data_IF_460455837339
#
_entry.id   IF_460455837339
#
_cell.length_a   1.000
_cell.length_b   1.000
_cell.length_c   1.000
_cell.angle_alpha   90.00
_cell.angle_beta   90.00
_cell.angle_gamma   90.00
#
_symmetry.space_group_name_H-M   'P 1'
#
loop_
_entity.id
_entity.type
_entity.pdbx_description
1 polymer ?
#
# COMPACT_ATOMS: atom_id res chain seq x y z
N UNK A 1 2.70 6.32 -9.64
CA UNK A 1 1.57 5.61 -8.37
C UNK A 1 2.06 4.68 -7.94
N UNK A 2 2.01 4.74 -6.71
CA UNK A 2 1.71 3.43 -5.72
C UNK A 2 0.68 3.41 -4.86
N UNK A 3 0.30 2.63 -4.02
CA UNK A 3 -0.94 1.83 -2.80
C UNK A 3 -0.11 1.53 -1.32
N UNK A 4 -0.86 1.65 -0.22
CA UNK A 4 -0.39 1.12 0.51
C UNK A 4 -1.67 0.66 1.49
N UNK A 5 -1.91 -0.86 1.31
CA UNK A 5 -2.94 -0.94 2.54
C UNK A 5 -2.61 -0.87 3.71
N UNK A 6 -3.51 -0.73 4.68
CA UNK A 6 -3.47 -0.78 6.47
C UNK A 6 -4.44 -1.80 7.05
N UNK A 7 -4.01 -2.23 8.12
CA UNK A 7 -4.85 -3.12 9.02
C UNK A 7 -5.74 -1.97 10.22
N UNK A 8 -4.93 -0.85 10.28
CA UNK A 8 -5.38 0.50 11.06
C UNK A 8 -5.48 1.48 10.32
N UNK A 9 -6.58 2.42 10.87
CA UNK A 9 -6.82 3.58 10.73
C UNK A 9 -5.79 4.64 10.35
N UNK A 10 -5.08 5.04 9.31
CA UNK A 10 -3.87 5.47 9.31
C UNK A 10 -4.34 7.31 9.96
N UNK A 11 -3.08 7.66 10.86
CA UNK A 11 -3.16 9.26 11.77
C UNK A 11 -2.18 10.05 10.52
N UNK A 12 -2.69 11.04 10.11
CA UNK A 12 -2.57 12.29 9.17
C UNK A 12 -1.13 12.17 9.73
N UNK A 13 -0.89 12.31 11.09
CA UNK A 13 0.89 12.60 11.49
C UNK A 13 1.70 11.74 11.10
N UNK A 14 1.43 10.68 11.44
CA UNK A 14 1.95 9.38 11.15
C UNK A 14 2.44 8.86 9.74
N UNK A 15 0.90 9.14 8.73
CA UNK A 15 1.20 9.78 7.46
C UNK A 15 2.83 10.34 6.99
N UNK A 16 2.52 11.65 7.73
CA UNK A 16 3.01 12.88 7.28
C UNK A 16 4.29 12.61 7.68
N UNK A 17 4.54 12.19 8.95
CA UNK A 17 6.24 11.42 8.90
C UNK A 17 7.12 10.25 8.40
N UNK A 18 6.53 9.50 8.13
CA UNK A 18 6.20 8.54 6.59
C UNK A 18 7.32 9.16 6.02
N UNK A 19 6.49 9.99 5.34
CA UNK A 19 6.68 10.82 4.09
C UNK A 19 7.96 11.48 4.44
N UNK A 20 7.98 12.61 5.37
CA UNK A 20 9.07 13.23 5.72
C UNK A 20 10.52 12.14 5.79
N UNK A 21 10.30 11.14 6.50
CA UNK A 21 11.34 10.23 6.35
C UNK A 21 12.22 9.47 5.14
N UNK A 22 11.55 9.79 4.18
CA UNK A 22 11.53 8.71 2.89
C UNK A 22 11.36 8.89 1.43
N UNK A 23 10.71 10.57 1.46
CA UNK A 23 10.69 11.60 0.65
C UNK A 23 10.64 12.69 1.35
N UNK A 24 12.18 13.48 1.64
CA UNK A 24 12.14 14.51 2.46
C UNK A 24 12.24 16.10 1.65
N UNK A 25 12.21 15.97 0.10
CA UNK A 25 12.19 17.13 -0.46
C UNK A 25 10.66 16.98 -0.81
N UNK A 26 9.82 15.86 -0.82
CA UNK A 26 8.24 15.86 -1.06
C UNK A 26 7.43 16.85 -0.19
N UNK A 27 6.25 17.48 -0.85
CA UNK A 27 5.37 18.17 -0.25
C UNK A 27 4.95 17.37 0.10
N UNK A 28 3.90 16.76 0.88
CA UNK A 28 2.81 15.92 1.21
C UNK A 28 1.74 16.95 0.77
N UNK A 29 0.41 16.16 0.23
CA UNK A 29 -0.77 16.68 -0.21
C UNK A 29 -2.06 15.83 0.01
N UNK A 30 -3.02 16.13 1.17
CA UNK A 30 -4.13 14.87 1.22
C UNK A 30 -5.23 15.51 0.02
N UNK A 31 -5.63 14.81 -0.74
CA UNK A 31 -7.15 15.03 -1.69
C UNK A 31 -6.46 14.94 -3.06
N UNK A 32 -7.37 14.96 -4.33
CA UNK A 32 -7.22 15.11 -5.61
C UNK A 32 -6.16 15.92 -5.96
N UNK A 33 -5.47 15.46 -7.16
CA UNK A 33 -4.28 16.42 -7.89
C UNK A 33 -4.96 17.78 -8.89
N UNK A 34 -4.22 18.56 -8.50
CA UNK A 34 -4.50 19.90 -8.87
C UNK A 34 -3.05 20.18 -9.58
N UNK A 35 -3.25 21.66 -10.02
CA UNK A 35 -2.13 22.35 -11.20
C UNK A 35 -1.25 22.88 -10.51
N UNK A 36 -0.85 22.62 -9.30
CA UNK A 36 0.51 23.02 -8.56
C UNK A 36 0.82 21.89 -8.19
N UNK A 37 1.40 21.02 -9.09
CA UNK A 37 1.85 19.85 -8.37
C UNK A 37 3.42 19.19 -8.47
N UNK A 38 4.12 20.17 -9.06
CA UNK A 38 5.56 19.87 -8.96
C UNK A 38 6.18 19.90 -7.64
N UNK A 39 6.79 18.21 -7.45
CA UNK A 39 7.56 18.43 -6.05
C UNK A 39 6.46 17.73 -5.51
N UNK A 40 5.44 17.56 -5.40
CA UNK A 40 3.96 17.02 -4.64
C UNK A 40 4.17 15.55 -4.79
N UNK A 41 3.96 14.94 -3.39
CA UNK A 41 3.20 13.65 -3.36
C UNK A 41 1.82 13.99 -2.81
N UNK A 42 0.42 13.76 -3.90
CA UNK A 42 -0.68 13.61 -3.28
C UNK A 42 -1.24 12.00 -2.88
N UNK A 43 -2.43 12.19 -1.45
CA UNK A 43 -2.47 11.36 -0.80
C UNK A 43 -3.75 11.26 -0.57
N UNK A 44 -4.44 10.14 -1.14
CA UNK A 44 -6.18 9.93 -1.31
C UNK A 44 -6.41 8.41 0.01
N UNK A 45 -7.29 8.91 0.89
CA UNK A 45 -7.43 7.60 1.57
C UNK A 45 -8.70 6.72 1.23
N UNK A 46 -8.83 5.58 1.03
CA UNK A 46 -9.79 5.24 0.49
C UNK A 46 -10.19 3.65 1.21
N UNK A 47 -11.64 3.30 1.41
CA UNK A 47 -12.13 2.39 1.87
C UNK A 47 -11.77 1.13 1.01
N UNK A 48 -11.37 -0.39 1.60
CA UNK A 48 -11.18 -1.44 1.27
C UNK A 48 -12.24 -2.90 1.83
N UNK A 49 -12.45 -3.64 1.19
CA UNK A 49 -13.09 -4.62 1.67
C UNK A 49 -12.85 -5.78 1.84
N UNK A 50 -11.69 -5.41 2.58
CA UNK A 50 -10.29 -6.90 2.92
C UNK A 50 -9.65 -6.82 4.44
N UNK A 51 -8.92 -7.59 4.44
CA UNK A 51 -8.28 -7.09 5.68
C UNK A 51 -7.09 -6.26 5.67
N UNK A 52 -7.07 -5.24 5.09
CA UNK A 52 -6.66 -3.77 5.04
C UNK A 52 -7.20 -2.82 4.57
N UNK A 53 -8.50 -3.05 5.82
CA UNK A 53 -9.68 -1.54 5.12
C UNK A 53 -9.33 -0.32 4.91
N UNK A 54 -7.98 0.29 5.05
CA UNK A 54 -7.97 1.08 4.71
C UNK A 54 -6.66 1.17 3.48
N UNK A 55 -6.90 2.04 2.27
CA UNK A 55 -5.81 2.25 0.97
C UNK A 55 -5.11 3.41 1.20
N UNK A 56 -4.26 3.48 1.48
CA UNK A 56 -3.65 5.11 0.98
C UNK A 56 -3.33 4.89 -0.74
N UNK A 57 -3.65 5.88 -1.25
CA UNK A 57 -2.98 5.78 -2.77
C UNK A 57 -2.22 7.21 -2.99
N UNK A 58 -1.63 6.67 -3.66
CA UNK A 58 -0.15 7.86 -3.38
C UNK A 58 0.19 8.02 -5.04
N UNK A 59 -0.02 9.58 -5.70
CA UNK A 59 0.15 9.86 -6.64
C UNK A 59 1.27 11.02 -6.67
N UNK A 60 2.98 10.44 -6.71
CA UNK A 60 3.84 10.89 -6.73
C UNK A 60 4.69 12.10 -7.59
N UNK A 61 4.60 13.26 -7.87
CA UNK A 61 5.22 13.83 -8.64
C UNK A 61 6.33 14.80 -8.31
N UNK A 62 6.92 14.42 -7.03
CA UNK A 62 8.30 14.76 -6.59
C UNK A 62 9.17 13.60 -7.23
N UNK A 63 9.10 13.30 -8.45
CA UNK A 63 10.40 12.29 -8.89
C UNK A 63 10.83 11.06 -7.78
N UNK A 64 11.74 10.12 -7.95
CA UNK A 64 12.28 8.69 -7.75
C UNK A 64 11.41 7.82 -7.84
N UNK A 65 11.92 6.54 -7.36
CA UNK A 65 10.84 5.27 -7.85
C UNK A 65 10.22 4.47 -6.66
N UNK A 66 8.81 5.04 -7.15
CA UNK A 66 7.45 4.61 -6.44
C UNK A 66 7.17 3.35 -5.78
N UNK A 67 8.08 2.22 -6.40
CA UNK A 67 7.96 0.90 -5.68
C UNK A 67 8.87 1.15 -4.31
N UNK A 68 9.96 1.22 -4.26
CA UNK A 68 10.79 2.10 -3.39
C UNK A 68 10.44 2.77 -2.59
N UNK A 69 9.91 3.64 -2.81
CA UNK A 69 8.89 5.04 -1.65
C UNK A 69 7.93 3.70 -0.84
N UNK A 70 7.51 3.17 -2.15
CA UNK A 70 5.47 2.31 -1.49
C UNK A 70 6.03 1.33 -0.22
N UNK A 71 7.65 0.45 -0.42
CA UNK A 71 7.59 -0.41 0.39
C UNK A 71 8.23 0.42 1.81
N UNK A 72 8.99 1.83 1.39
CA UNK A 72 9.36 2.10 2.91
C UNK A 72 8.75 2.84 3.72
N UNK A 73 7.53 3.35 3.29
CA UNK A 73 6.50 3.65 3.82
C UNK A 73 5.37 2.68 4.23
N UNK A 74 5.12 1.89 3.72
CA UNK A 74 4.91 0.55 4.07
C UNK A 74 4.90 -0.01 5.32
N UNK A 75 6.45 -0.42 5.40
CA UNK A 75 7.22 -0.45 6.52
C UNK A 75 7.05 0.44 7.67
N UNK A 76 7.04 1.33 7.29
CA UNK A 76 7.10 2.04 8.50
C UNK A 76 6.03 3.02 9.08
N UNK A 77 4.91 2.49 8.09
CA UNK A 77 3.31 2.67 8.93
C UNK A 77 3.13 1.54 9.50
N UNK A 78 3.35 0.25 9.31
CA UNK A 78 3.57 -1.02 9.71
C UNK A 78 4.21 -0.62 11.48
N UNK A 79 5.29 -0.20 11.70
CA UNK A 79 5.68 -0.07 12.81
C UNK A 79 4.99 0.99 13.72
N UNK A 80 4.87 2.04 12.96
CA UNK A 80 4.10 3.52 13.60
C UNK A 80 2.82 3.43 14.22
N UNK A 81 1.99 1.86 13.70
CA UNK A 81 0.65 2.12 13.96
C UNK A 81 0.42 0.68 14.37
N UNK A 82 1.32 0.06 14.84
CA UNK A 82 1.60 -1.47 15.46
C UNK A 82 0.61 -2.40 14.59
N UNK A 83 0.46 -1.77 13.27
CA UNK A 83 -0.19 -2.67 12.36
C UNK A 83 0.40 -3.99 11.19
N UNK A 84 -0.75 -4.12 10.18
CA UNK A 84 -0.21 -4.93 9.14
C UNK A 84 -0.17 -3.69 8.11
N UNK A 85 0.50 -3.82 7.19
CA UNK A 85 0.46 -2.62 5.98
C UNK A 85 1.01 -4.08 4.50
N UNK A 86 0.46 -3.60 3.79
CA UNK A 86 0.26 -4.19 2.53
C UNK A 86 0.81 -2.92 1.41
N UNK A 87 1.96 -3.39 0.38
CA UNK A 87 2.07 -2.86 -1.07
C UNK A 87 2.55 -3.48 -2.12
N UNK A 88 2.88 -2.93 -3.14
CA UNK A 88 3.26 -3.70 -4.11
C UNK A 88 4.51 -4.59 -3.83
N UNK A 89 4.47 -5.62 -4.40
CA UNK A 89 5.75 -7.16 -3.99
C UNK A 89 6.33 -7.13 -5.52
N UNK A 90 5.85 -6.66 -6.64
CA UNK A 90 6.36 -7.25 -8.18
C UNK A 90 7.97 -7.75 -8.38
N UNK A 91 8.56 -7.02 -7.69
CA UNK A 91 10.27 -7.10 -7.86
C UNK A 91 10.21 -8.81 -6.86
N UNK A 92 9.59 -8.99 -6.41
CA UNK A 92 9.54 -10.18 -4.76
C UNK A 92 9.64 -11.26 -4.98
N UNK A 93 8.45 -11.33 -6.51
CA UNK A 93 8.17 -12.55 -6.68
C UNK A 93 8.47 -13.51 -7.27
N UNK A 94 8.57 -14.77 -7.43
CA UNK A 94 9.20 -15.78 -8.43
C UNK A 94 9.13 -14.85 -10.28
N UNK A 95 7.86 -14.06 -10.48
CA UNK A 95 7.76 -13.48 -11.81
C UNK A 95 7.61 -11.99 -11.30
N UNK A 96 7.76 -11.26 -12.13
CA UNK A 96 7.06 -9.62 -12.39
C UNK A 96 5.63 -9.31 -12.42
N UNK A 97 4.70 -10.42 -12.26
CA UNK A 97 3.69 -10.61 -12.04
C UNK A 97 2.63 -9.61 -11.20
N UNK A 98 1.83 -8.66 -11.55
CA UNK A 98 1.31 -7.50 -10.58
C UNK A 98 0.57 -8.19 -9.48
N UNK A 99 0.35 -9.41 -9.21
CA UNK A 99 -0.45 -10.00 -8.07
C UNK A 99 0.90 -10.09 -7.10
N UNK A 100 1.75 -10.33 -6.60
CA UNK A 100 2.83 -9.94 -6.14
C UNK A 100 2.75 -9.07 -4.95
N UNK A 101 2.45 -9.08 -3.61
CA UNK A 101 2.47 -8.22 -2.95
C UNK A 101 3.58 -8.01 -1.71
N UNK A 102 3.95 -6.91 -0.67
CA UNK A 102 4.69 -7.54 0.65
C UNK A 102 4.15 -7.00 1.65
N UNK A 103 3.34 -7.87 2.48
CA UNK A 103 2.91 -7.79 3.64
C UNK A 103 3.82 -7.09 4.67
N UNK A 104 3.85 -6.19 5.19
CA UNK A 104 4.41 -6.09 6.66
C UNK A 104 3.69 -6.30 7.97
N UNK A 105 4.23 -7.22 9.09
CA UNK A 105 3.68 -7.07 9.82
C UNK A 105 4.90 -6.24 10.85
N UNK A 106 4.20 -5.43 11.48
CA UNK A 106 5.32 -4.66 12.37
C UNK A 106 6.62 -4.81 12.30
N UNK A 107 6.68 -4.13 10.95
CA UNK A 107 8.34 -4.12 10.12
C UNK A 107 9.16 -5.27 10.09
N UNK A 108 7.85 -6.49 10.15
CA UNK A 108 8.97 -7.79 9.37
C UNK A 108 8.01 -7.88 7.85
N UNK A 109 9.01 -8.39 7.58
CA UNK A 109 8.56 -8.87 5.84
C UNK A 109 7.96 -9.99 5.13
N UNK A 110 7.17 -10.24 4.32
CA UNK A 110 6.53 -11.79 4.02
C UNK A 110 6.02 -11.10 2.60
N UNK A 111 6.47 -12.40 2.03
CA UNK A 111 5.85 -12.57 0.08
C UNK A 111 4.34 -12.83 0.24
N UNK A 112 3.63 -11.88 0.04
CA UNK A 112 1.96 -12.40 0.04
C UNK A 112 1.61 -12.66 -1.98
N UNK A 113 0.67 -13.34 -1.83
CA UNK A 113 0.27 -13.09 -3.16
C UNK A 113 -1.69 -12.70 -3.03
N UNK A 114 -2.00 -11.79 -3.72
CA UNK A 114 -2.85 -11.13 -3.33
C UNK A 114 -3.89 -10.99 -4.74
N UNK A 115 -3.52 -12.07 -5.74
CA UNK A 115 -5.21 -13.06 -6.32
C UNK A 115 -5.80 -13.53 -5.51
N UNK A 116 -6.78 -13.22 -6.52
CA UNK A 116 -8.12 -14.10 -6.00
C UNK A 116 -8.22 -13.49 -4.47
N UNK A 117 -8.01 -12.45 -4.19
CA UNK A 117 -7.68 -11.61 -2.56
C UNK A 117 -9.03 -10.22 -2.58
N UNK A 118 -9.60 -10.43 -1.50
CA UNK A 118 -10.43 -9.24 -1.61
C UNK A 118 -10.09 -7.88 -1.37
N UNK A 119 -8.37 -7.75 -1.23
CA UNK A 119 -7.40 -6.79 -1.60
C UNK A 119 -7.42 -6.05 -3.05
N UNK A 120 -7.33 -7.00 -3.67
CA UNK A 120 -7.05 -6.93 -5.10
C UNK A 120 -7.95 -7.30 -6.06
N UNK A 121 -8.77 -8.17 -6.26
CA UNK A 121 -9.68 -8.68 -6.91
C UNK A 121 -11.28 -8.05 -6.63
N UNK A 122 -11.48 -7.20 -5.39
CA UNK A 122 -12.78 -6.63 -5.16
C UNK A 122 -13.63 -5.33 -6.05
N UNK A 123 -14.32 -5.80 -6.80
CA UNK A 123 -14.91 -4.92 -7.71
C UNK A 123 -16.17 -4.73 -7.00
N UNK A 124 -17.03 -3.52 -7.78
CA UNK A 124 -18.36 -3.61 -7.82
C UNK A 124 -19.30 -4.15 -8.50
N UNK A 125 -17.76 -4.53 -10.03
CA UNK A 125 -18.80 -5.28 -11.17
C UNK A 125 -19.27 -7.16 -10.46
N UNK A 126 -18.76 -7.29 -9.59
CA UNK A 126 -18.62 -8.74 -9.08
C UNK A 126 -20.13 -8.78 -8.72
N UNK A 127 -20.73 -10.49 -8.66
CA UNK A 127 -21.85 -11.10 -8.09
C UNK A 127 -21.04 -11.72 -6.74
N UNK A 128 -22.48 -11.60 -5.87
CA UNK A 128 -22.29 -12.11 -4.47
C UNK A 128 -21.46 -13.51 -4.58
N UNK A 129 -21.69 -14.42 -5.49
CA UNK A 129 -21.28 -15.85 -5.66
C UNK A 129 -19.58 -15.55 -5.34
N UNK A 130 -19.25 -14.66 -6.81
CA UNK A 130 -17.80 -14.12 -6.83
C UNK A 130 -16.91 -13.77 -6.04
N UNK A 131 -17.59 -12.93 -5.53
CA UNK A 131 -17.05 -12.04 -4.00
C UNK A 131 -16.55 -12.75 -2.78
N UNK A 132 -18.09 -14.25 -2.71
CA UNK A 132 -17.98 -14.69 -1.47
C UNK A 132 -16.79 -15.73 -2.00
N UNK A 133 -15.97 -16.17 -3.30
CA UNK A 133 -14.71 -16.95 -3.60
C UNK A 133 -13.85 -16.19 -2.94
N UNK A 134 -13.60 -14.89 -2.99
CA UNK A 134 -12.54 -14.20 -2.74
C UNK A 134 -12.33 -14.06 -0.95
N UNK A 135 -10.48 -14.68 -0.99
CA UNK A 135 -10.47 -14.60 0.15
C UNK A 135 -8.84 -13.65 1.01
N UNK A 136 -8.27 -13.26 2.11
CA UNK A 136 -7.39 -12.66 2.68
C UNK A 136 -5.93 -13.17 1.39
N UNK A 137 -5.43 -11.70 1.10
CA UNK A 137 -3.84 -12.02 0.83
C UNK A 137 -3.56 -13.75 1.68
N UNK A 138 -2.50 -14.55 0.32
CA UNK A 138 -2.25 -15.37 0.81
C UNK A 138 -0.62 -15.05 0.97
N UNK A 139 -0.21 -15.48 2.55
CA UNK A 139 0.89 -15.36 2.75
C UNK A 139 2.12 -16.30 2.83
N UNK A 140 3.00 -16.13 1.68
CA UNK A 140 3.56 -17.37 1.77
C UNK A 140 4.88 -17.56 2.40
N UNK A 141 6.50 -16.42 2.68
CA UNK A 141 7.40 -16.81 3.24
C UNK A 141 7.71 -15.50 3.42
N UNK A 142 8.45 -15.34 4.37
CA UNK A 142 9.35 -14.07 5.21
C UNK A 142 10.44 -13.39 3.83
N UNK A 143 10.40 -12.49 3.96
CA UNK A 143 11.45 -11.53 3.06
C UNK A 143 12.57 -11.20 4.04
N UNK A 144 13.91 -10.92 3.44
CA UNK A 144 15.27 -10.74 3.80
C UNK A 144 14.80 -8.97 3.26
N UNK A 145 14.31 -8.15 3.61
CA UNK A 145 14.79 -6.24 3.21
C UNK A 145 14.72 -5.86 4.49
#
# INVERSE_FOLDING_TARGET
MFYIGLSAQPHPDAVAAAFAAHAPQARLRWGEFDDDCAGVVFVQLHRNASEFPFALHATNLAGGDDYELGLAIARTLSLALDCRSVCDGTRHGPTQAPGWCVVWDRGQAYLGDDYHSRFYDDSPDLSADERAQLGPIRILHRLEL
#
